data_IF_116518490134
#
_entry.id   IF_116518490134
#
_cell.length_a   1.000
_cell.length_b   1.000
_cell.length_c   1.000
_cell.angle_alpha   90.00
_cell.angle_beta   90.00
_cell.angle_gamma   90.00
#
_symmetry.space_group_name_H-M   'P 1'
#
loop_
_entity.id
_entity.type
_entity.pdbx_description
1 polymer ?
#
# COMPACT_ATOMS: atom_id res chain seq x y z
N UNK A 1 -28.75 9.29 3.22
CA UNK A 1 -27.19 8.33 2.14
C UNK A 1 -27.59 8.78 0.90
N UNK A 2 -25.97 9.40 0.41
CA UNK A 2 -26.27 9.25 -0.81
C UNK A 2 -26.18 7.68 -1.56
N UNK A 3 -26.84 7.66 -2.78
CA UNK A 3 -26.90 6.61 -3.10
C UNK A 3 -25.83 6.72 -3.99
N UNK A 4 -24.89 5.84 -4.42
CA UNK A 4 -23.68 5.86 -5.26
C UNK A 4 -24.24 5.34 -6.56
N UNK A 5 -24.79 6.22 -7.29
CA UNK A 5 -24.29 5.20 -8.89
C UNK A 5 -23.33 4.49 -9.36
N UNK A 6 -24.34 3.42 -9.62
CA UNK A 6 -23.76 2.45 -10.29
C UNK A 6 -22.46 2.51 -11.71
N UNK A 7 -22.81 3.57 -12.41
CA UNK A 7 -21.43 4.17 -13.26
C UNK A 7 -20.66 4.58 -12.65
N UNK A 8 -20.67 5.15 -11.51
CA UNK A 8 -19.53 6.21 -10.82
C UNK A 8 -19.17 4.97 -9.98
N UNK A 9 -19.72 3.89 -9.61
CA UNK A 9 -18.56 2.62 -9.14
C UNK A 9 -17.58 1.91 -9.58
N UNK A 10 -18.60 1.31 -10.86
CA UNK A 10 -17.91 1.07 -11.54
C UNK A 10 -16.40 1.86 -12.66
N UNK A 11 -16.40 3.31 -12.68
CA UNK A 11 -15.31 4.35 -12.89
C UNK A 11 -14.45 4.38 -12.12
N UNK A 12 -14.98 4.17 -10.89
CA UNK A 12 -14.03 4.63 -9.48
C UNK A 12 -13.04 3.18 -9.50
N UNK A 13 -13.51 2.04 -9.53
CA UNK A 13 -12.85 0.64 -9.35
C UNK A 13 -12.29 0.24 -10.62
N UNK A 14 -12.49 0.72 -11.65
CA UNK A 14 -11.88 0.42 -12.99
C UNK A 14 -10.74 0.93 -13.16
N UNK A 15 -10.70 2.24 -12.49
CA UNK A 15 -9.58 3.43 -12.19
C UNK A 15 -8.23 2.02 -11.35
N UNK A 16 -8.70 1.70 -10.75
CA UNK A 16 -7.85 0.61 -9.95
C UNK A 16 -7.49 -0.32 -10.93
N UNK A 17 -5.84 -0.47 -10.47
CA UNK A 17 -4.50 -1.88 -10.54
C UNK A 17 -5.44 -2.80 -9.82
N UNK A 18 -5.66 -3.04 -9.04
CA UNK A 18 -5.78 -4.44 -8.14
C UNK A 18 -6.75 -4.98 -8.13
N UNK A 19 -8.01 -3.96 -8.53
CA UNK A 19 -9.51 -4.40 -8.99
C UNK A 19 -10.10 -4.79 -9.93
N UNK A 20 -10.59 -5.76 -10.25
CA UNK A 20 -11.05 -6.62 -11.52
C UNK A 20 -12.95 -6.38 -11.93
N UNK A 21 -13.22 -6.04 -12.51
CA UNK A 21 -14.94 -5.57 -12.59
C UNK A 21 -15.13 -6.73 -14.14
N UNK A 22 -15.66 -7.34 -13.68
CA UNK A 22 -17.02 -8.27 -14.88
C UNK A 22 -18.09 -7.86 -14.95
N UNK A 23 -18.51 -7.24 -15.85
CA UNK A 23 -19.43 -6.64 -16.40
C UNK A 23 -20.40 -7.97 -17.20
N UNK A 24 -21.71 -7.87 -16.88
CA UNK A 24 -22.74 -8.76 -17.32
C UNK A 24 -22.74 -9.94 -17.23
N UNK A 25 -22.48 -10.92 -16.32
CA UNK A 25 -22.80 -12.42 -16.16
C UNK A 25 -24.27 -12.63 -15.61
N UNK A 26 -25.56 -12.38 -17.17
CA UNK A 26 -26.88 -12.91 -16.16
C UNK A 26 -27.54 -11.66 -15.92
N UNK A 27 -27.08 -10.35 -15.74
CA UNK A 27 -27.63 -9.39 -14.97
C UNK A 27 -26.56 -9.18 -14.07
N UNK A 28 -26.00 -9.65 -13.84
CA UNK A 28 -24.77 -9.41 -12.45
C UNK A 28 -23.39 -8.30 -12.75
N UNK A 29 -23.06 -7.67 -11.96
CA UNK A 29 -21.97 -7.10 -12.14
C UNK A 29 -21.00 -7.92 -10.64
N UNK A 30 -19.77 -8.04 -10.89
CA UNK A 30 -18.56 -8.85 -9.97
C UNK A 30 -17.79 -7.69 -9.70
N UNK A 31 -17.02 -7.49 -8.74
CA UNK A 31 -16.25 -6.55 -8.49
C UNK A 31 -15.20 -7.60 -7.55
N UNK A 32 -13.81 -7.78 -7.98
CA UNK A 32 -13.06 -8.64 -6.79
C UNK A 32 -12.21 -8.03 -7.17
N UNK A 33 -11.17 -7.94 -6.15
CA UNK A 33 -9.29 -7.99 -5.97
C UNK A 33 -8.58 -9.13 -6.46
N UNK A 34 -7.92 -9.03 -6.78
CA UNK A 34 -7.09 -9.59 -8.08
C UNK A 34 -6.41 -10.98 -7.03
N UNK A 35 -5.51 -10.27 -6.02
CA UNK A 35 -4.97 -11.32 -5.64
C UNK A 35 -5.10 -11.62 -4.03
N UNK A 36 -6.39 -11.05 -3.66
CA UNK A 36 -6.87 -11.81 -2.25
C UNK A 36 -8.05 -12.24 -2.39
N UNK A 37 -8.89 -12.46 -3.36
CA UNK A 37 -10.15 -12.96 -4.14
C UNK A 37 -9.52 -14.59 -4.83
N UNK A 38 -10.18 -15.68 -4.88
CA UNK A 38 -9.84 -17.35 -5.10
C UNK A 38 -10.42 -17.27 -6.30
N UNK A 39 -10.02 -16.54 -7.22
CA UNK A 39 -11.08 -16.54 -8.82
C UNK A 39 -11.01 -17.96 -8.95
N UNK A 40 -9.39 -18.20 -9.18
CA UNK A 40 -9.97 -20.07 -10.00
C UNK A 40 -10.75 -20.81 -9.22
N UNK A 41 -11.02 -20.73 -7.67
CA UNK A 41 -11.80 -21.48 -7.28
C UNK A 41 -13.06 -21.32 -7.77
N UNK A 42 -13.40 -19.78 -7.71
CA UNK A 42 -14.64 -19.57 -8.08
C UNK A 42 -15.13 -19.62 -9.26
N UNK A 43 -14.60 -19.96 -10.17
CA UNK A 43 -14.77 -20.31 -11.83
C UNK A 43 -14.74 -21.54 -12.07
N UNK A 44 -13.82 -22.64 -10.91
CA UNK A 44 -14.09 -24.24 -11.38
C UNK A 44 -14.98 -24.54 -10.65
N UNK A 45 -15.43 -24.14 -9.27
CA UNK A 45 -16.91 -24.75 -8.85
C UNK A 45 -17.86 -23.64 -8.48
N UNK A 46 -18.11 -22.28 -8.60
CA UNK A 46 -19.30 -21.78 -8.50
C UNK A 46 -19.92 -21.41 -9.24
N UNK A 47 -18.92 -20.69 -10.15
CA UNK A 47 -19.79 -20.10 -11.77
C UNK A 47 -20.85 -21.30 -12.27
N UNK A 48 -19.99 -22.39 -12.88
CA UNK A 48 -20.77 -23.57 -13.49
C UNK A 48 -21.75 -23.91 -12.87
N UNK A 49 -22.06 -24.10 -11.87
CA UNK A 49 -23.61 -24.02 -11.02
C UNK A 49 -24.48 -23.05 -10.87
N UNK A 50 -23.78 -21.53 -10.99
CA UNK A 50 -24.10 -20.34 -11.41
C UNK A 50 -25.10 -20.49 -13.02
N UNK A 51 -24.23 -20.58 -14.09
CA UNK A 51 -24.83 -20.75 -15.27
C UNK A 51 -25.63 -21.74 -15.47
N UNK A 52 -25.78 -23.31 -15.00
CA UNK A 52 -26.33 -24.20 -15.52
C UNK A 52 -27.96 -23.85 -14.63
N UNK A 53 -28.08 -23.36 -13.25
CA UNK A 53 -29.33 -22.79 -12.91
C UNK A 53 -29.30 -21.47 -13.12
N UNK A 54 -30.82 -21.12 -13.51
CA UNK A 54 -31.25 -19.36 -13.30
C UNK A 54 -31.98 -19.17 -12.14
N UNK A 55 -31.49 -19.86 -11.16
CA UNK A 55 -31.38 -19.02 -9.85
C UNK A 55 -30.02 -17.74 -9.22
N UNK A 56 -30.82 -17.00 -8.57
CA UNK A 56 -30.17 -16.04 -7.87
C UNK A 56 -28.92 -16.59 -7.37
N UNK A 57 -26.97 -15.82 -7.30
CA UNK A 57 -26.74 -15.96 -6.42
C UNK A 57 -26.85 -16.44 -5.06
N UNK A 58 -27.55 -15.36 -4.36
CA UNK A 58 -28.30 -15.50 -2.88
C UNK A 58 -28.96 -17.05 -2.65
N UNK A 59 -30.03 -17.50 -3.59
CA UNK A 59 -30.66 -19.23 -3.69
C UNK A 59 -29.62 -19.97 -3.80
N UNK A 60 -28.89 -19.95 -4.61
CA UNK A 60 -27.64 -20.92 -4.82
C UNK A 60 -26.57 -21.42 -4.07
N UNK A 61 -26.21 -19.85 -2.67
CA UNK A 61 -24.87 -20.35 -2.10
C UNK A 61 -25.20 -19.50 -0.62
N UNK A 62 -26.66 -19.94 -0.07
CA UNK A 62 -26.77 -19.59 0.66
C UNK A 62 -26.09 -19.45 2.33
N UNK A 63 -25.43 -18.44 2.80
CA UNK A 63 -24.59 -18.69 3.82
C UNK A 63 -23.10 -17.91 3.48
N UNK A 64 -22.76 -18.30 2.29
CA UNK A 64 -21.56 -17.49 1.48
C UNK A 64 -22.15 -16.30 0.38
N UNK A 65 -22.93 -16.30 0.50
CA UNK A 65 -23.43 -15.04 -0.18
C UNK A 65 -24.60 -14.33 1.41
N UNK A 66 -24.34 -12.83 1.35
CA UNK A 66 -24.74 -11.86 1.92
C UNK A 66 -25.29 -10.96 1.69
N UNK A 67 -26.29 -10.34 2.02
CA UNK A 67 -26.82 -8.67 1.57
C UNK A 67 -26.00 -8.17 2.12
N UNK A 68 -25.77 -6.53 1.22
CA UNK A 68 -24.58 -5.55 1.77
C UNK A 68 -24.69 -4.46 1.55
N UNK A 69 -24.69 -3.53 2.75
CA UNK A 69 -25.43 -2.22 2.65
C UNK A 69 -24.12 -1.38 1.58
N UNK A 70 -24.38 -0.53 0.81
CA UNK A 70 -23.24 0.55 -0.20
C UNK A 70 -22.21 1.01 0.61
N UNK A 71 -22.23 1.89 1.79
CA UNK A 71 -21.03 2.17 2.55
C UNK A 71 -20.12 1.18 2.86
N UNK A 72 -19.95 -0.19 3.17
CA UNK A 72 -19.35 -1.38 3.30
C UNK A 72 -18.64 -1.86 1.79
N UNK A 73 -18.75 -1.26 1.12
CA UNK A 73 -18.80 -1.89 -0.16
C UNK A 73 -16.89 -1.77 -0.65
N UNK A 74 -16.03 -0.82 -0.29
CA UNK A 74 -15.06 -0.54 -0.50
C UNK A 74 -14.12 -1.65 0.66
N UNK A 75 -14.63 -1.51 1.96
CA UNK A 75 -14.33 -2.30 2.92
C UNK A 75 -14.15 -3.72 2.72
N UNK A 76 -15.45 -4.11 2.31
CA UNK A 76 -15.45 -6.01 1.83
C UNK A 76 -14.62 -6.14 0.90
N UNK A 77 -14.57 -5.42 -0.01
CA UNK A 77 -13.84 -5.42 -1.69
C UNK A 77 -12.52 -5.28 -1.17
N UNK A 78 -11.66 -4.30 -0.44
CA UNK A 78 -10.26 -4.57 -0.05
C UNK A 78 -10.06 -5.73 1.03
N UNK A 79 -10.99 -6.29 1.77
CA UNK A 79 -10.81 -7.59 2.71
C UNK A 79 -10.22 -8.72 1.63
N UNK A 80 -10.72 -8.59 0.55
CA UNK A 80 -10.89 -9.52 -0.19
C UNK A 80 -12.02 -10.67 -0.73
N UNK A 81 -13.33 -10.03 -0.26
CA UNK A 81 -14.68 -10.38 -0.82
C UNK A 81 -15.01 -9.97 -2.31
N UNK A 82 -15.82 -11.17 -2.78
CA UNK A 82 -16.02 -10.32 -3.88
C UNK A 82 -17.41 -9.93 -3.95
N UNK A 83 -17.70 -8.27 -4.81
CA UNK A 83 -19.05 -7.63 -4.71
C UNK A 83 -19.95 -7.96 -5.72
N UNK A 84 -21.02 -8.87 -5.67
CA UNK A 84 -21.81 -8.53 -6.90
C UNK A 84 -23.09 -7.90 -6.80
N UNK A 85 -23.46 -6.96 -7.90
CA UNK A 85 -24.23 -5.85 -7.78
C UNK A 85 -25.24 -6.85 -8.93
N UNK A 86 -26.59 -6.85 -8.28
CA UNK A 86 -27.69 -7.53 -9.04
C UNK A 86 -28.60 -6.45 -9.97
N UNK A 87 -28.33 -6.16 -10.71
CA UNK A 87 -28.77 -4.72 -11.70
C UNK A 87 -30.76 -5.02 -11.80
N UNK A 88 -30.73 -6.51 -11.51
CA UNK A 88 -32.61 -6.63 -11.42
C UNK A 88 -33.54 -6.06 -10.46
N UNK A 89 -32.71 -6.33 -9.25
CA UNK A 89 -33.04 -5.87 -7.82
C UNK A 89 -32.39 -4.90 -7.06
N UNK A 90 -31.24 -3.93 -8.37
CA UNK A 90 -30.29 -3.09 -7.47
C UNK A 90 -30.03 -2.79 -6.41
N UNK A 91 -29.41 -4.11 -5.58
CA UNK A 91 -28.85 -4.87 -4.77
C UNK A 91 -27.41 -4.81 -4.93
N UNK A 92 -26.99 -4.83 -3.55
CA UNK A 92 -25.24 -5.72 -3.18
C UNK A 92 -25.15 -6.66 -2.45
N UNK A 93 -24.48 -7.60 -2.83
CA UNK A 93 -23.89 -8.87 -2.11
C UNK A 93 -22.54 -9.39 -2.09
N UNK A 94 -22.02 -9.51 -1.24
CA UNK A 94 -20.83 -10.25 -0.72
C UNK A 94 -21.00 -11.65 -1.13
N UNK A 95 -19.69 -12.01 -1.63
CA UNK A 95 -19.34 -13.78 -1.69
C UNK A 95 -18.21 -13.54 -0.62
N UNK A 96 -18.08 -14.53 -0.40
CA UNK A 96 -16.61 -14.79 1.30
C UNK A 96 -16.53 -15.61 0.04
N UNK A 97 -15.13 -15.62 -0.32
CA UNK A 97 -13.99 -16.94 -0.78
C UNK A 97 -12.80 -15.81 -0.59
N UNK A 98 -12.44 -16.06 0.42
CA UNK A 98 -10.82 -15.17 0.73
C UNK A 98 -9.80 -16.49 0.41
N UNK A 99 -8.62 -16.03 -0.68
CA UNK A 99 -7.55 -16.89 -0.62
C UNK A 99 -6.81 -17.11 0.85
N UNK A 100 -7.39 -18.19 1.96
CA UNK A 100 -6.54 -18.47 2.71
C UNK A 100 -5.22 -19.00 2.83
N UNK A 101 -4.62 -18.52 1.39
CA UNK A 101 -3.42 -18.62 1.12
C UNK A 101 -2.79 -18.70 2.85
N UNK A 102 -2.14 -19.54 3.76
CA UNK A 102 -1.27 -19.21 4.71
C UNK A 102 -0.24 -17.76 4.41
N UNK A 103 0.17 -16.97 4.36
CA UNK A 103 1.13 -16.06 4.30
C UNK A 103 2.05 -16.33 5.36
N UNK A 104 2.97 -17.02 4.78
CA UNK A 104 4.40 -16.62 5.39
C UNK A 104 5.23 -15.67 5.23
N UNK A 105 4.70 -14.41 6.17
CA UNK A 105 5.12 -13.66 6.37
C UNK A 105 6.48 -13.69 7.14
N UNK A 106 7.62 -12.90 6.01
CA UNK A 106 8.63 -12.84 6.93
C UNK A 106 9.01 -11.84 8.29
N UNK A 107 9.65 -12.80 9.03
CA UNK A 107 9.64 -11.87 10.30
C UNK A 107 10.60 -10.57 9.84
N UNK A 108 10.49 -8.87 9.91
CA UNK A 108 11.19 -8.60 9.47
C UNK A 108 12.41 -8.45 10.07
N UNK A 109 13.68 -9.03 9.71
CA UNK A 109 14.90 -9.20 10.25
C UNK A 109 15.95 -7.97 10.64
N UNK A 110 15.57 -6.87 10.11
CA UNK A 110 16.11 -5.61 10.36
C UNK A 110 15.98 -4.12 11.29
N UNK A 111 14.50 -4.74 12.03
CA UNK A 111 14.39 -3.85 12.76
C UNK A 111 14.12 -4.07 14.10
N UNK A 112 14.90 -3.42 15.09
CA UNK A 112 14.76 -3.89 16.39
C UNK A 112 13.16 -4.03 17.33
N UNK A 113 13.12 -5.07 17.87
CA UNK A 113 11.57 -5.57 18.30
C UNK A 113 10.79 -4.41 18.95
N UNK A 114 9.64 -4.52 17.87
CA UNK A 114 8.77 -3.78 18.19
C UNK A 114 8.16 -4.40 19.65
N UNK A 115 7.47 -3.76 20.63
CA UNK A 115 7.45 -4.51 21.78
C UNK A 115 5.87 -4.72 21.47
N UNK A 116 5.16 -3.83 20.84
CA UNK A 116 3.67 -4.02 20.38
C UNK A 116 3.35 -3.65 18.92
N UNK A 117 2.97 -5.02 18.55
CA UNK A 117 2.49 -4.38 17.04
C UNK A 117 2.49 -5.76 16.26
N UNK A 118 1.87 -5.87 15.21
CA UNK A 118 1.70 -7.07 14.27
C UNK A 118 3.03 -7.26 13.64
N UNK A 119 4.34 -8.40 13.71
CA UNK A 119 5.16 -8.95 12.87
C UNK A 119 5.58 -8.90 11.66
N UNK A 120 4.21 -8.66 10.75
CA UNK A 120 4.17 -9.13 9.71
C UNK A 120 4.97 -8.06 8.81
N UNK A 121 6.25 -8.54 7.65
CA UNK A 121 7.13 -8.19 6.94
C UNK A 121 6.79 -7.84 5.77
N UNK A 122 7.60 -7.00 4.88
CA UNK A 122 7.05 -7.05 3.67
C UNK A 122 7.80 -8.34 2.97
N UNK A 123 7.32 -8.98 1.68
CA UNK A 123 7.76 -10.57 1.50
C UNK A 123 8.19 -10.11 -0.15
N UNK A 124 9.21 -10.89 -1.12
CA UNK A 124 9.79 -10.82 -1.62
C UNK A 124 8.27 -10.89 -3.43
N UNK A 125 7.52 -10.92 -3.10
CA UNK A 125 6.21 -11.03 -3.48
C UNK A 125 5.27 -9.68 -3.86
N UNK A 126 5.51 -9.09 -4.76
CA UNK A 126 4.73 -7.63 -4.77
C UNK A 126 3.37 -7.56 -4.47
N UNK A 127 2.85 -8.89 -4.93
CA UNK A 127 1.10 -8.96 -4.69
C UNK A 127 0.61 -9.05 -3.41
N UNK A 128 1.19 -9.57 -3.19
CA UNK A 128 1.44 -9.85 -1.59
C UNK A 128 1.52 -8.60 -0.83
N UNK A 129 2.28 -7.72 -1.05
CA UNK A 129 2.83 -6.71 -0.36
C UNK A 129 1.41 -5.56 -0.92
N UNK A 130 1.27 -5.24 -1.85
CA UNK A 130 -0.10 -4.61 -1.62
C UNK A 130 -1.55 -4.96 -1.10
N UNK A 131 -1.48 -6.49 -1.25
CA UNK A 131 -2.74 -6.99 0.05
C UNK A 131 -2.41 -6.45 0.99
N UNK A 132 -0.89 -6.25 1.53
CA UNK A 132 -0.92 -5.90 3.27
C UNK A 132 -1.20 -5.05 3.62
N UNK A 133 -0.55 -3.66 2.70
CA UNK A 133 -1.10 -1.91 2.23
C UNK A 133 -2.37 -1.96 2.21
N UNK A 134 -3.33 -2.83 1.19
CA UNK A 134 -4.83 -2.39 1.45
C UNK A 134 -5.77 -2.61 2.40
N UNK A 135 -5.43 -3.88 3.35
CA UNK A 135 -5.83 -4.55 4.74
C UNK A 135 -5.53 -3.47 5.49
N UNK A 136 -5.20 -2.75 5.52
CA UNK A 136 -4.77 -1.35 6.45
C UNK A 136 -5.17 -0.10 6.00
N UNK A 137 -5.43 0.26 4.31
CA UNK A 137 -6.08 1.41 4.08
C UNK A 137 -7.06 0.36 3.15
N UNK A 138 -8.45 0.67 3.30
CA UNK A 138 -9.64 0.03 2.79
C UNK A 138 -10.38 1.34 2.08
N UNK A 139 -9.64 1.73 1.20
CA UNK A 139 -10.01 3.23 1.03
C UNK A 139 -9.62 3.07 -0.50
N UNK A 140 -10.33 3.65 -1.16
CA UNK A 140 -10.58 3.98 -2.83
C UNK A 140 -9.75 5.07 -3.18
N UNK A 141 -9.18 6.00 -1.87
CA UNK A 141 -8.25 7.42 -2.38
C UNK A 141 -6.52 6.61 -2.47
N UNK A 142 -6.46 5.08 -2.00
CA UNK A 142 -5.13 4.62 -2.54
C UNK A 142 -4.84 4.04 -3.97
N UNK A 143 -4.27 4.74 -4.28
CA UNK A 143 -3.70 4.72 -6.14
C UNK A 143 -2.60 3.95 -5.97
N UNK A 144 -2.58 2.73 -6.70
CA UNK A 144 -1.63 2.22 -7.15
C UNK A 144 -1.10 2.44 -8.98
N UNK A 145 0.05 2.51 -9.00
CA UNK A 145 0.32 2.27 -10.56
C UNK A 145 1.28 1.21 -11.10
N UNK A 146 1.11 0.49 -11.84
CA UNK A 146 1.92 -0.39 -11.85
C UNK A 146 3.28 -0.10 -13.08
N UNK A 147 4.42 -0.29 -13.07
CA UNK A 147 5.70 0.00 -13.92
C UNK A 147 6.61 -1.07 -14.02
N UNK A 148 7.00 -1.43 -15.26
CA UNK A 148 7.86 -2.13 -15.43
C UNK A 148 9.44 -1.61 -16.00
N UNK A 149 10.49 -1.86 -15.13
CA UNK A 149 12.24 -1.41 -15.39
C UNK A 149 12.75 -2.53 -15.36
N UNK A 150 13.95 -2.37 -16.51
CA UNK A 150 14.93 -3.08 -16.65
C UNK A 150 14.73 -3.91 -17.95
N UNK A 151 15.28 -3.68 -18.90
CA UNK A 151 15.47 -3.99 -20.70
C UNK A 151 15.19 -5.88 -20.68
N UNK A 152 15.98 -6.39 -19.46
CA UNK A 152 15.78 -7.76 -19.05
C UNK A 152 15.05 -8.41 -17.98
N UNK A 153 15.39 -7.86 -17.13
CA UNK A 153 14.96 -8.36 -15.72
C UNK A 153 13.33 -7.91 -15.53
N UNK A 154 12.75 -6.93 -16.40
CA UNK A 154 11.19 -6.79 -16.31
C UNK A 154 10.91 -6.63 -15.05
N UNK A 155 11.38 -6.31 -14.08
CA UNK A 155 10.95 -5.91 -13.00
C UNK A 155 9.93 -4.66 -12.57
N UNK A 156 9.03 -5.80 -11.98
CA UNK A 156 7.84 -4.54 -11.99
C UNK A 156 7.84 -4.00 -10.71
N UNK A 157 7.48 -2.64 -10.46
CA UNK A 157 7.38 -1.54 -9.70
C UNK A 157 5.82 -1.39 -9.31
N UNK A 158 5.19 -0.65 -8.00
CA UNK A 158 4.22 -0.73 -7.35
C UNK A 158 4.31 1.13 -7.00
N UNK A 159 3.48 1.88 -7.39
CA UNK A 159 4.01 3.51 -6.54
C UNK A 159 2.76 3.27 -6.34
N UNK A 160 2.92 3.45 -4.78
CA UNK A 160 1.27 3.89 -4.05
C UNK A 160 1.72 5.38 -3.52
N UNK A 161 0.40 5.91 -3.41
CA UNK A 161 0.27 7.11 -3.37
C UNK A 161 -1.48 7.78 -2.44
N UNK A 162 -1.88 8.33 -1.70
CA UNK A 162 -3.26 8.26 -1.90
C UNK A 162 -3.68 10.21 -2.33
N UNK A 163 -4.69 9.68 -3.11
CA UNK A 163 -5.11 10.51 -4.33
C UNK A 163 -5.33 12.50 -3.91
N UNK A 164 -6.10 11.76 -2.27
CA UNK A 164 -6.65 13.44 -1.60
C UNK A 164 -5.47 14.07 -0.90
N UNK A 165 -4.23 13.53 -0.28
CA UNK A 165 -3.40 13.80 0.38
C UNK A 165 -1.83 14.00 -0.06
N UNK A 166 -1.42 13.11 -1.11
CA UNK A 166 0.02 13.43 -1.61
C UNK A 166 0.16 14.27 -2.85
N UNK A 167 0.73 15.32 -2.84
CA UNK A 167 1.45 16.20 -3.72
C UNK A 167 1.17 15.52 -5.22
N UNK A 168 0.07 16.26 -6.24
CA UNK A 168 0.30 15.47 -7.54
C UNK A 168 1.28 16.19 -8.45
N UNK A 169 2.26 17.12 -8.00
CA UNK A 169 3.34 17.47 -8.51
C UNK A 169 4.82 16.37 -8.22
N UNK A 170 4.49 16.23 -7.04
CA UNK A 170 5.41 14.99 -6.59
C UNK A 170 5.17 13.86 -6.65
N UNK A 171 4.50 13.57 -7.22
CA UNK A 171 3.99 11.59 -8.24
C UNK A 171 4.54 12.27 -9.63
N UNK A 172 4.57 13.20 -10.25
CA UNK A 172 4.93 13.42 -11.32
C UNK A 172 6.51 13.18 -11.71
N UNK A 173 7.33 14.29 -10.45
CA UNK A 173 8.44 14.20 -10.20
C UNK A 173 9.02 12.84 -10.06
N UNK A 174 8.87 11.78 -9.06
CA UNK A 174 8.93 10.64 -8.24
C UNK A 174 9.03 9.48 -10.06
N UNK A 175 7.80 9.69 -10.80
CA UNK A 175 7.75 9.12 -11.98
C UNK A 175 8.51 9.73 -13.06
N UNK A 176 9.18 11.19 -13.19
CA UNK A 176 9.89 11.61 -14.18
C UNK A 176 11.14 10.88 -14.01
N UNK A 177 11.50 10.45 -12.26
CA UNK A 177 12.80 10.28 -12.15
C UNK A 177 13.12 8.86 -12.41
N UNK A 178 11.96 7.78 -12.16
CA UNK A 178 11.94 6.39 -12.53
C UNK A 178 12.02 6.40 -14.56
N UNK A 179 11.23 7.18 -14.80
CA UNK A 179 11.40 7.07 -16.38
C UNK A 179 13.20 7.46 -16.79
N UNK A 180 13.56 7.69 -16.31
CA UNK A 180 15.12 7.95 -16.43
C UNK A 180 16.28 6.37 -15.93
N UNK A 181 15.30 5.65 -15.77
CA UNK A 181 16.52 4.44 -15.21
C UNK A 181 16.26 3.86 -16.18
N UNK A 182 17.73 3.66 -17.30
CA UNK A 182 18.23 3.19 -17.98
C UNK A 182 18.95 1.79 -17.97
N UNK A 183 19.16 0.94 -17.23
CA UNK A 183 19.41 -0.35 -16.70
C UNK A 183 19.30 -1.35 -17.61
N UNK A 184 19.46 -2.78 -17.66
CA UNK A 184 19.40 -3.82 -18.01
C UNK A 184 18.68 -4.65 -17.27
N UNK A 185 19.00 -4.34 -16.19
CA UNK A 185 18.14 -5.18 -14.97
C UNK A 185 17.97 -4.46 -13.42
N UNK A 186 16.80 -4.66 -13.18
CA UNK A 186 16.80 -4.12 -11.35
C UNK A 186 16.89 -5.61 -10.52
N UNK A 187 18.12 -5.64 -9.64
CA UNK A 187 18.39 -6.48 -8.85
C UNK A 187 18.33 -6.37 -7.28
N UNK A 188 19.13 -4.87 -6.88
CA UNK A 188 18.16 -4.51 -5.38
C UNK A 188 17.66 -2.72 -5.49
N UNK A 189 17.67 -2.58 -4.41
CA UNK A 189 16.76 -1.51 -4.08
C UNK A 189 17.58 -0.15 -4.30
N UNK A 190 19.00 -0.57 -4.34
CA UNK A 190 19.61 0.42 -4.71
C UNK A 190 19.87 0.94 -6.11
N UNK A 191 19.58 0.29 -6.82
CA UNK A 191 19.64 0.19 -8.58
C UNK A 191 18.13 1.80 -8.73
N UNK A 192 17.09 1.55 -8.17
CA UNK A 192 16.15 2.90 -7.73
C UNK A 192 16.92 3.78 -7.23
N UNK A 193 17.30 3.84 -6.06
CA UNK A 193 17.33 4.75 -5.12
C UNK A 193 18.47 5.76 -5.98
N UNK A 194 19.71 5.07 -6.48
CA UNK A 194 20.59 6.31 -7.18
C UNK A 194 19.65 7.35 -8.14
N UNK A 195 18.85 7.41 -8.40
CA UNK A 195 18.03 8.30 -9.12
C UNK A 195 17.68 9.49 -8.09
N UNK A 196 17.26 9.20 -7.13
CA UNK A 196 16.60 10.18 -5.98
C UNK A 196 18.12 10.59 -5.01
N UNK A 197 19.24 10.32 -5.26
CA UNK A 197 20.06 10.45 -4.85
C UNK A 197 20.65 11.54 -5.28
N UNK A 198 20.78 12.78 -5.34
CA UNK A 198 21.01 13.86 -6.12
C UNK A 198 21.76 14.71 -5.17
N UNK A 199 23.13 14.84 -4.91
CA UNK A 199 23.87 15.95 -4.44
C UNK A 199 23.67 16.29 -3.54
N UNK A 200 22.76 15.70 -2.14
CA UNK A 200 22.23 16.57 -1.25
C UNK A 200 23.01 15.54 0.08
N UNK A 201 23.33 16.24 1.48
CA UNK A 201 24.07 15.37 2.44
C UNK A 201 23.42 14.29 2.99
N UNK A 202 21.42 14.62 2.52
CA UNK A 202 20.96 14.11 3.53
C UNK A 202 20.07 12.61 2.40
N UNK A 203 19.79 11.27 2.79
CA UNK A 203 19.11 10.52 1.40
C UNK A 203 17.30 11.27 1.61
N UNK A 204 17.38 10.89 0.66
CA UNK A 204 16.03 11.65 -0.35
C UNK A 204 14.79 10.61 0.09
N UNK A 205 15.39 9.34 0.47
CA UNK A 205 14.21 8.07 1.09
C UNK A 205 14.70 7.33 2.13
N UNK A 206 13.73 6.90 2.39
CA UNK A 206 14.11 5.56 3.16
C UNK A 206 13.44 4.39 3.30
N UNK A 207 13.73 3.33 3.36
CA UNK A 207 13.53 1.52 3.69
C UNK A 207 12.79 1.45 4.63
N UNK A 208 11.71 0.52 3.87
CA UNK A 208 10.80 0.49 5.09
C UNK A 208 10.53 -1.19 4.79
N UNK A 209 10.46 -1.71 5.73
CA UNK A 209 10.38 -3.25 5.45
C UNK A 209 9.02 -3.80 6.20
N UNK A 210 7.98 -2.89 6.99
CA UNK A 210 7.25 -2.90 7.81
C UNK A 210 5.65 -2.31 6.99
N UNK A 211 4.87 -3.18 6.57
CA UNK A 211 3.54 -2.61 5.98
C UNK A 211 2.88 -1.68 6.97
N UNK A 212 2.76 -1.71 8.44
CA UNK A 212 2.17 -0.56 8.96
C UNK A 212 3.08 0.46 9.13
N UNK A 213 4.07 0.77 9.02
CA UNK A 213 4.91 2.08 8.22
C UNK A 213 4.85 2.37 7.13
N UNK A 214 4.91 1.63 6.17
CA UNK A 214 4.65 2.12 4.84
C UNK A 214 3.02 2.35 4.85
N UNK A 215 1.97 1.95 5.82
CA UNK A 215 0.68 2.68 5.22
C UNK A 215 0.49 3.97 5.80
N UNK A 216 0.83 4.33 7.60
CA UNK A 216 1.02 5.42 8.18
C UNK A 216 2.20 6.90 7.38
N UNK A 217 2.89 6.22 6.26
CA UNK A 217 3.97 7.17 5.60
C UNK A 217 2.76 7.72 4.61
N UNK A 218 2.04 6.83 3.96
CA UNK A 218 1.27 6.77 2.73
C UNK A 218 -0.24 7.95 3.09
N UNK A 219 -0.58 7.52 4.43
CA UNK A 219 -1.60 8.20 5.01
C UNK A 219 -0.68 10.27 5.53
N UNK A 220 0.30 10.01 5.69
CA UNK A 220 0.66 11.24 5.99
C UNK A 220 1.57 11.85 4.40
N UNK A 221 0.63 11.14 3.49
CA UNK A 221 0.77 11.83 1.72
C UNK A 221 2.40 11.59 1.45
N UNK A 222 3.04 10.58 2.10
CA UNK A 222 4.32 10.25 1.15
C UNK A 222 3.92 8.90 0.03
N UNK A 223 4.95 8.77 -0.44
CA UNK A 223 4.86 8.01 -1.69
C UNK A 223 5.71 6.60 -1.49
N UNK A 224 5.23 5.67 -1.32
CA UNK A 224 5.74 4.45 -1.56
C UNK A 224 5.69 3.74 -2.73
N UNK A 225 7.33 3.40 -3.03
CA UNK A 225 7.52 2.39 -4.37
C UNK A 225 7.94 0.99 -3.87
N UNK A 226 6.67 -0.26 -4.24
CA UNK A 226 7.14 -1.39 -4.13
C UNK A 226 8.12 -2.03 -5.55
N UNK A 227 8.72 -3.20 -4.87
CA UNK A 227 9.25 -3.39 -6.06
C UNK A 227 9.33 -5.27 -6.03
N UNK A 228 9.44 -5.98 -7.00
CA UNK A 228 9.17 -7.28 -7.53
C UNK A 228 10.57 -7.99 -6.93
N UNK A 229 10.17 -8.85 -6.42
CA UNK A 229 11.33 -9.80 -5.72
C UNK A 229 12.32 -9.00 -4.19
N UNK A 230 11.64 -7.68 -4.24
CA UNK A 230 12.23 -7.49 -2.97
C UNK A 230 11.63 -6.81 -1.36
N UNK A 231 11.99 -7.41 -0.53
CA UNK A 231 11.06 -6.96 0.63
C UNK A 231 11.05 -6.30 1.87
N UNK A 232 11.59 -5.25 0.86
CA UNK A 232 11.40 -3.79 1.47
C UNK A 232 11.02 -2.80 -0.09
N UNK A 233 9.95 -1.79 0.89
CA UNK A 233 9.91 -0.19 0.41
C UNK A 233 10.53 0.97 0.35
N UNK A 234 10.25 1.78 -0.85
CA UNK A 234 10.78 3.14 -0.79
C UNK A 234 9.90 3.82 -0.62
N UNK A 235 10.10 4.79 0.57
CA UNK A 235 9.59 5.61 0.82
C UNK A 235 10.01 7.22 0.67
N UNK A 236 9.28 7.93 -0.28
CA UNK A 236 9.67 9.58 -0.55
C UNK A 236 8.25 10.48 -0.35
N UNK A 237 9.38 11.91 0.42
CA UNK A 237 10.04 11.84 0.24
C UNK A 237 10.70 11.73 1.50
N UNK A 238 11.87 11.61 2.17
CA UNK A 238 12.43 11.67 3.57
C UNK A 238 12.42 13.20 3.85
N UNK A 239 11.95 13.40 5.30
CA UNK A 239 12.35 14.43 5.43
C UNK A 239 13.12 14.57 6.88
N UNK A 240 13.87 15.69 7.21
CA UNK A 240 14.81 15.55 8.51
C UNK A 240 13.70 15.14 9.63
N UNK A 241 12.58 15.96 9.47
CA UNK A 241 11.71 15.76 10.82
C UNK A 241 11.17 14.10 10.44
N UNK A 242 11.00 13.34 9.51
CA UNK A 242 11.12 11.77 9.70
C UNK A 242 12.26 11.06 10.24
N UNK A 243 13.47 11.91 9.56
CA UNK A 243 14.89 10.91 9.98
C UNK A 243 15.05 10.61 11.26
N UNK A 244 14.37 12.27 11.98
CA UNK A 244 14.80 12.45 13.48
C UNK A 244 13.85 11.33 13.93
N UNK A 245 12.21 11.09 13.54
CA UNK A 245 11.38 10.63 14.42
C UNK A 245 11.99 8.96 14.69
N UNK A 246 12.11 9.07 16.03
CA UNK A 246 12.76 7.39 16.33
C UNK A 246 11.24 6.64 16.42
N UNK A 247 11.19 5.24 15.62
CA UNK A 247 9.90 4.21 15.87
C UNK A 247 9.62 4.28 17.86
N UNK A 248 10.67 4.32 18.63
CA UNK A 248 10.31 4.05 19.73
C UNK A 248 9.51 5.42 20.65
N UNK A 249 9.35 6.36 19.88
CA UNK A 249 8.48 7.38 20.32
C UNK A 249 6.89 7.32 20.35
N UNK A 250 6.58 6.09 19.33
CA UNK A 250 5.16 5.97 19.03
C UNK A 250 4.29 5.34 20.35
N UNK A 251 5.36 4.63 20.67
CA UNK A 251 4.47 3.58 21.89
C UNK A 251 4.89 4.22 23.09
N UNK A 252 5.73 5.07 23.47
CA UNK A 252 6.11 5.51 24.78
C UNK A 252 5.00 6.85 25.50
N UNK A 253 4.84 7.06 26.99
CA UNK A 253 4.38 8.00 27.49
C UNK A 253 4.57 9.11 26.92
N UNK A 254 3.43 9.97 26.79
CA UNK A 254 4.01 11.40 25.76
C UNK A 254 4.54 12.13 26.44
N UNK A 255 4.95 12.24 27.67
CA UNK A 255 5.86 12.79 28.14
C UNK A 255 7.14 12.58 28.11
N UNK A 256 7.51 11.17 27.79
CA UNK A 256 9.35 10.64 27.77
C UNK A 256 9.46 10.98 26.45
N UNK A 257 8.40 10.93 25.55
CA UNK A 257 8.77 11.51 23.75
C UNK A 257 8.97 12.74 23.49
N UNK A 258 8.28 13.52 24.61
CA UNK A 258 8.72 15.32 24.76
C UNK A 258 9.92 15.38 25.31
N UNK A 259 10.64 15.07 26.42
CA UNK A 259 11.87 14.67 26.63
C UNK A 259 12.86 14.69 25.74
N UNK A 260 13.07 13.24 25.35
CA UNK A 260 13.87 12.82 23.79
C UNK A 260 14.02 13.66 22.78
N UNK A 261 12.58 14.39 22.47
CA UNK A 261 12.87 15.41 21.69
C UNK A 261 13.64 16.52 21.57
N UNK A 262 13.90 17.13 22.96
CA UNK A 262 14.22 17.88 23.37
C UNK A 262 15.84 17.98 23.53
N UNK A 263 15.94 17.28 23.89
CA UNK A 263 17.29 16.38 24.37
C UNK A 263 18.62 16.38 22.58
N UNK A 264 17.21 15.62 21.84
CA UNK A 264 17.49 15.61 20.84
C UNK A 264 18.28 16.83 20.01
N UNK A 265 17.11 17.67 20.12
CA UNK A 265 17.39 18.99 19.48
C UNK A 265 18.14 19.55 20.24
N UNK A 266 17.89 19.95 21.65
CA UNK A 266 18.91 20.66 22.10
C UNK A 266 20.76 19.82 21.89
N UNK A 267 21.11 18.49 21.78
CA UNK A 267 21.99 17.28 21.29
C UNK A 267 22.66 18.33 19.64
N UNK A 268 21.55 18.41 18.75
CA UNK A 268 22.15 18.90 17.67
C UNK A 268 22.15 20.25 17.57
N UNK A 269 21.67 21.66 18.42
CA UNK A 269 21.92 22.73 18.65
C UNK A 269 23.57 23.17 19.61
N UNK A 270 23.84 21.83 20.29
CA UNK A 270 25.15 22.03 20.67
C UNK A 270 26.23 22.01 19.87
N UNK A 271 25.69 20.16 18.99
CA UNK A 271 26.82 20.25 17.94
C UNK A 271 27.23 21.18 17.02
N UNK A 272 25.92 22.03 16.22
CA UNK A 272 26.17 22.60 15.15
C UNK A 272 27.25 24.27 15.79
N UNK A 273 26.25 24.64 17.11
CA UNK A 273 26.93 25.89 17.73
C UNK A 273 28.04 25.83 18.56
N UNK A 274 28.02 24.81 19.07
CA UNK A 274 29.22 24.87 20.57
C UNK A 274 29.98 24.78 20.63
N UNK A 275 29.91 23.12 19.34
CA UNK A 275 32.03 23.00 19.20
C UNK A 275 32.34 24.22 17.78
N UNK A 276 31.98 24.97 16.70
CA UNK A 276 32.59 25.28 16.13
C UNK A 276 33.46 26.79 16.92
N UNK A 277 32.49 27.23 17.74
CA UNK A 277 32.56 28.42 18.88
C UNK A 277 34.14 28.02 19.75
N UNK A 278 33.77 26.85 20.09
CA UNK A 278 34.97 25.99 21.29
C UNK A 278 36.12 26.27 20.11
N UNK A 279 35.98 25.56 19.02
CA UNK A 279 37.73 25.38 18.22
C UNK A 279 37.76 26.89 17.90
N UNK A 280 37.29 27.81 17.91
CA UNK A 280 37.37 29.61 16.97
C UNK A 280 38.19 29.69 18.10
N UNK A 281 37.61 29.73 19.80
CA UNK A 281 38.45 29.76 20.75
C UNK A 281 39.70 29.42 21.14
N UNK A 282 39.86 27.97 20.83
CA UNK A 282 41.33 27.53 21.02
C UNK A 282 42.19 27.57 20.27
N UNK A 283 41.74 28.45 19.23
CA UNK A 283 42.71 28.48 17.95
C UNK A 283 43.38 29.70 17.39
N UNK A 284 42.35 30.74 19.26
CA UNK A 284 43.20 32.18 18.78
C UNK A 284 43.28 32.37 20.34
#
# INVERSE_FOLDING_TARGET
GFKMNISELIVSLDNQYDVTTISSIEGYILFYQNDSFNIALFNREYLPKFLDTKKSFYELFPGTVKKIEEDKIYELLYTGMMIIYDEMKNEYYMFDLISRDTRKTSDSLEEPEAITGPRDGFVENIKTNICLIRQRIKDNSLRIEEKTLGRRSKTKINILSISDVTNESFIKEVKYHLDKIDTDAILSIEDITTVFQKNCIMPQYLYVGVPDIASRRLLDGEIIILIDNIPSAICLPNTISSFLRNRVEQVNIPMYSLFERFFLYLSIFIAVFFLPIMTCFLTY
#
